data_IF_563963641782
#
_entry.id   IF_563963641782
#
_cell.length_a   1.000
_cell.length_b   1.000
_cell.length_c   1.000
_cell.angle_alpha   90.00
_cell.angle_beta   90.00
_cell.angle_gamma   90.00
#
_symmetry.space_group_name_H-M   'P 1'
#
loop_
_entity.id
_entity.type
_entity.pdbx_description
1 polymer ?
#
# COMPACT_ATOMS: atom_id res chain seq x y z
N UNK A 1 3.66 10.21 -18.76
CA UNK A 1 3.65 8.77 -18.82
C UNK A 1 4.24 8.71 -20.74
N UNK A 2 5.17 7.37 -20.46
CA UNK A 2 5.82 6.92 -21.38
C UNK A 2 5.03 6.19 -22.53
N UNK A 3 5.31 5.77 -23.65
CA UNK A 3 4.77 4.38 -24.39
C UNK A 3 4.99 3.16 -23.55
N UNK A 4 5.88 2.40 -22.95
CA UNK A 4 5.69 1.89 -22.34
C UNK A 4 4.88 1.32 -20.79
N UNK A 5 4.49 2.55 -20.33
CA UNK A 5 3.80 2.49 -19.24
C UNK A 5 2.26 2.76 -20.24
N UNK A 6 2.21 3.32 -21.22
CA UNK A 6 0.87 2.58 -22.05
C UNK A 6 0.34 1.67 -22.26
N UNK A 7 1.52 0.83 -22.76
CA UNK A 7 1.46 -0.64 -23.50
C UNK A 7 1.37 -1.50 -22.00
N UNK A 8 1.64 -1.06 -20.84
CA UNK A 8 1.17 -1.82 -19.53
C UNK A 8 0.17 -1.62 -19.14
N UNK A 9 -0.12 -0.77 -19.12
CA UNK A 9 -1.87 -0.36 -18.29
C UNK A 9 -2.56 -1.26 -19.93
N UNK A 10 -2.30 -1.11 -21.05
CA UNK A 10 -3.22 -2.09 -22.16
C UNK A 10 -2.99 -3.16 -21.83
N UNK A 11 -1.96 -4.32 -21.06
CA UNK A 11 -2.26 -5.46 -21.12
C UNK A 11 -3.04 -5.39 -19.53
N UNK A 12 -2.75 -4.84 -18.31
CA UNK A 12 -3.52 -4.99 -17.51
C UNK A 12 -5.18 -4.62 -17.78
N UNK A 13 -5.39 -3.60 -18.41
CA UNK A 13 -7.33 -3.66 -18.93
C UNK A 13 -7.19 -4.87 -19.43
N UNK A 14 -6.80 -5.32 -20.45
CA UNK A 14 -6.95 -7.06 -21.32
C UNK A 14 -6.72 -7.65 -20.27
N UNK A 15 -6.10 -7.56 -19.31
CA UNK A 15 -6.27 -9.04 -18.25
C UNK A 15 -7.13 -8.63 -17.19
N UNK A 16 -7.26 -7.89 -16.91
CA UNK A 16 -8.46 -7.76 -15.87
C UNK A 16 -9.48 -7.81 -15.98
N UNK A 17 -10.06 -6.99 -17.22
CA UNK A 17 -11.75 -6.39 -17.91
C UNK A 17 -11.61 -6.87 -19.02
N UNK A 18 -10.73 -7.79 -19.74
CA UNK A 18 -11.16 -8.25 -20.66
C UNK A 18 -11.16 -7.12 -22.07
N UNK A 19 -10.92 -5.90 -21.95
CA UNK A 19 -10.36 -4.65 -22.82
C UNK A 19 -9.56 -4.51 -23.31
N UNK A 20 -9.84 -4.42 -25.38
CA UNK A 20 -9.25 -4.64 -25.86
C UNK A 20 -8.10 -3.32 -26.03
N UNK A 21 -7.57 -2.69 -26.25
CA UNK A 21 -6.56 -1.83 -26.26
C UNK A 21 -5.56 -1.99 -27.61
N UNK A 22 -5.19 -1.10 -28.47
CA UNK A 22 -3.96 -0.81 -29.59
C UNK A 22 -3.10 -1.01 -28.84
N UNK A 23 -2.26 -2.19 -29.50
CA UNK A 23 -1.20 -2.59 -29.02
C UNK A 23 0.05 -2.36 -30.17
N UNK A 24 1.40 -1.56 -29.93
CA UNK A 24 2.11 -1.42 -30.89
C UNK A 24 3.14 -3.00 -31.43
N UNK A 25 3.44 -3.14 -32.89
CA UNK A 25 4.12 -4.03 -33.04
C UNK A 25 5.57 -4.01 -32.76
N UNK A 26 5.98 -2.99 -32.38
CA UNK A 26 7.43 -2.31 -32.71
C UNK A 26 7.23 -2.19 -30.80
N UNK A 27 6.36 -2.29 -29.89
CA UNK A 27 6.64 -2.35 -28.48
C UNK A 27 7.86 -3.23 -27.79
N UNK A 28 8.54 -2.21 -27.04
CA UNK A 28 10.27 -2.84 -26.43
C UNK A 28 9.35 -3.60 -25.21
N UNK A 29 8.81 -4.91 -25.40
CA UNK A 29 8.48 -6.11 -24.20
C UNK A 29 9.02 -6.11 -23.04
N UNK A 30 10.56 -6.08 -23.79
CA UNK A 30 11.53 -6.61 -22.56
C UNK A 30 11.11 -5.47 -20.85
N UNK A 31 11.44 -3.94 -21.45
CA UNK A 31 11.00 -2.73 -20.89
C UNK A 31 9.81 -2.32 -20.54
N UNK A 32 8.70 -3.12 -21.26
CA UNK A 32 7.17 -3.04 -20.52
C UNK A 32 6.98 -4.20 -19.10
N UNK A 33 7.59 -5.34 -19.46
CA UNK A 33 7.57 -6.45 -18.50
C UNK A 33 8.74 -6.10 -17.16
N UNK A 34 9.76 -5.16 -17.77
CA UNK A 34 10.80 -4.31 -16.47
C UNK A 34 10.00 -3.55 -15.80
N UNK A 35 9.11 -2.43 -16.72
CA UNK A 35 7.79 -1.86 -15.81
C UNK A 35 7.17 -2.66 -14.95
N UNK A 36 6.56 -3.58 -15.42
CA UNK A 36 5.56 -4.24 -14.91
C UNK A 36 5.91 -5.04 -13.33
N UNK A 37 7.25 -5.11 -13.68
CA UNK A 37 8.02 -5.88 -11.77
C UNK A 37 8.44 -4.48 -11.15
N UNK A 38 8.86 -3.29 -11.29
CA UNK A 38 8.81 -1.86 -10.53
C UNK A 38 7.55 -1.79 -10.48
N UNK A 39 6.32 -2.36 -10.66
CA UNK A 39 4.86 -1.89 -10.08
C UNK A 39 4.17 -2.97 -9.44
N UNK A 40 4.85 -4.02 -9.09
CA UNK A 40 4.55 -5.17 -9.21
C UNK A 40 3.35 -5.91 -9.78
N UNK A 41 3.14 -6.00 -10.88
CA UNK A 41 2.21 -6.22 -11.92
C UNK A 41 2.74 -7.07 -12.71
N UNK A 42 3.92 -7.52 -12.73
CA UNK A 42 4.57 -8.59 -13.70
C UNK A 42 3.48 -10.02 -14.04
N UNK A 43 2.99 -10.37 -13.56
CA UNK A 43 2.67 -11.99 -13.54
C UNK A 43 0.74 -11.29 -14.57
N UNK A 44 -0.08 -10.44 -14.37
CA UNK A 44 -0.80 -9.58 -15.12
C UNK A 44 -0.60 -9.10 -16.75
N UNK A 45 0.99 -8.82 -16.47
CA UNK A 45 1.44 -8.21 -17.89
C UNK A 45 2.28 -9.14 -18.83
N UNK A 46 2.68 -10.16 -18.34
CA UNK A 46 3.38 -11.58 -18.92
C UNK A 46 1.77 -12.28 -19.52
N UNK A 47 1.39 -12.76 -18.24
CA UNK A 47 0.10 -13.23 -19.20
C UNK A 47 -0.87 -13.16 -20.23
N UNK A 48 -1.15 -11.54 -19.81
CA UNK A 48 -1.68 -10.66 -21.59
C UNK A 48 -0.99 -10.44 -22.19
N UNK A 49 0.27 -10.65 -22.67
CA UNK A 49 1.35 -10.36 -23.36
C UNK A 49 1.35 -11.50 -24.39
N UNK A 50 1.45 -13.25 -23.33
CA UNK A 50 1.47 -14.20 -24.15
C UNK A 50 0.03 -14.24 -25.12
N UNK A 51 -0.67 -14.08 -24.98
CA UNK A 51 -2.26 -13.75 -25.84
C UNK A 51 -1.51 -13.04 -27.38
N UNK A 52 -0.66 -11.82 -27.30
CA UNK A 52 -0.30 -11.19 -28.64
C UNK A 52 1.20 -11.43 -29.13
N UNK A 53 1.82 -12.28 -28.37
CA UNK A 53 3.57 -12.87 -28.93
C UNK A 53 3.87 -13.88 -28.17
N UNK A 54 4.37 -14.83 -28.91
CA UNK A 54 5.07 -15.67 -28.40
C UNK A 54 6.33 -15.45 -27.69
N UNK A 55 6.43 -15.83 -26.42
CA UNK A 55 7.85 -15.72 -25.46
C UNK A 55 8.31 -17.14 -25.37
N UNK A 56 8.68 -17.81 -26.24
CA UNK A 56 9.30 -19.50 -26.11
C UNK A 56 10.79 -19.55 -25.82
N UNK A 57 11.22 -18.53 -27.00
CA UNK A 57 12.68 -18.03 -26.85
C UNK A 57 13.33 -17.43 -25.25
N UNK A 58 12.63 -16.70 -24.35
CA UNK A 58 13.12 -16.12 -23.09
C UNK A 58 12.24 -16.46 -21.78
N UNK A 59 13.06 -17.78 -21.68
CA UNK A 59 12.99 -18.88 -20.74
C UNK A 59 13.10 -18.17 -19.13
N UNK A 60 13.55 -17.08 -19.28
CA UNK A 60 13.40 -16.39 -17.75
C UNK A 60 12.51 -15.85 -17.04
N UNK A 61 11.42 -15.83 -18.03
CA UNK A 61 10.28 -14.47 -17.98
C UNK A 61 9.00 -15.49 -17.66
N UNK A 62 9.11 -17.03 -18.08
CA UNK A 62 8.55 -17.96 -17.79
C UNK A 62 8.93 -18.44 -16.47
N UNK A 63 10.19 -18.55 -16.08
CA UNK A 63 11.13 -18.95 -14.67
C UNK A 63 10.39 -17.74 -13.62
N UNK A 64 10.30 -16.59 -14.14
CA UNK A 64 9.88 -15.83 -13.08
C UNK A 64 8.30 -15.99 -12.70
N UNK A 65 8.21 -15.98 -13.37
CA UNK A 65 6.47 -16.49 -13.42
C UNK A 65 6.34 -17.76 -12.87
N UNK A 66 6.24 -18.70 -12.94
CA UNK A 66 6.46 -19.93 -12.15
C UNK A 66 6.94 -19.60 -10.68
N UNK A 67 7.81 -18.62 -10.58
CA UNK A 67 8.28 -18.31 -9.13
C UNK A 67 7.56 -17.50 -8.30
N UNK A 68 6.72 -16.60 -9.15
CA UNK A 68 5.70 -15.76 -8.45
C UNK A 68 4.55 -16.90 -8.32
N UNK A 69 4.12 -17.29 -9.02
CA UNK A 69 3.12 -18.74 -8.80
C UNK A 69 3.19 -19.64 -7.20
N UNK A 70 4.51 -19.76 -7.09
CA UNK A 70 5.28 -20.74 -6.10
C UNK A 70 4.96 -19.77 -5.16
N UNK A 71 5.34 -18.17 -5.55
CA UNK A 71 5.27 -17.51 -3.89
C UNK A 71 3.69 -17.43 -3.62
N UNK A 72 2.47 -17.87 -4.75
CA UNK A 72 1.31 -17.41 -4.58
C UNK A 72 0.32 -18.53 -3.90
N UNK A 73 0.79 -19.86 -4.48
CA UNK A 73 0.83 -20.82 -3.62
C UNK A 73 1.00 -21.17 -2.03
N UNK A 74 2.50 -20.96 -2.02
CA UNK A 74 3.11 -20.90 -0.78
C UNK A 74 1.75 -19.76 0.56
N UNK A 75 1.69 -18.68 -0.64
CA UNK A 75 1.09 -17.78 0.46
C UNK A 75 -0.97 -17.96 0.81
N UNK A 76 -1.22 -18.64 0.01
CA UNK A 76 -2.23 -19.31 -0.03
C UNK A 76 -2.22 -20.42 1.30
N UNK A 77 -1.22 -21.59 1.14
CA UNK A 77 -1.10 -22.62 1.83
C UNK A 77 -0.86 -21.38 3.88
N UNK A 78 -0.22 -20.55 3.71
CA UNK A 78 -0.05 -20.03 5.05
C UNK A 78 -1.31 -19.06 5.24
N UNK A 79 -1.66 -18.57 4.50
CA UNK A 79 -3.15 -18.35 4.96
C UNK A 79 -4.59 -19.46 5.76
N UNK A 80 -4.00 -20.66 4.92
CA UNK A 80 -4.95 -21.57 5.32
C UNK A 80 -4.45 -22.03 6.60
N UNK A 81 -2.75 -22.02 6.87
CA UNK A 81 -2.64 -22.59 8.22
C UNK A 81 -2.80 -21.35 9.43
N UNK A 82 -3.06 -20.40 8.55
CA UNK A 82 -2.84 -18.98 10.21
C UNK A 82 -4.76 -19.24 10.45
N UNK A 83 -5.57 -19.95 8.92
CA UNK A 83 -7.26 -20.13 9.98
C UNK A 83 -6.87 -21.08 10.58
N UNK A 84 -6.46 -21.94 10.37
CA UNK A 84 -6.81 -22.94 11.08
C UNK A 84 -6.12 -23.07 13.29
N UNK A 85 -4.91 -22.21 12.61
CA UNK A 85 -4.31 -22.11 14.09
C UNK A 85 -5.13 -21.04 14.96
N UNK A 86 -5.61 -19.79 14.05
CA UNK A 86 -6.57 -18.80 14.87
C UNK A 86 -7.94 -20.06 15.34
N UNK A 87 -8.72 -20.32 14.34
CA UNK A 87 -9.95 -20.86 15.13
C UNK A 87 -9.78 -21.97 15.81
N UNK A 88 -8.93 -23.07 15.27
CA UNK A 88 -8.45 -23.87 16.41
C UNK A 88 -7.86 -23.37 17.93
N UNK A 89 -8.00 -22.13 18.06
CA UNK A 89 -7.62 -21.52 19.36
C UNK A 89 -8.28 -20.24 19.96
N UNK A 90 -9.51 -20.64 19.35
CA UNK A 90 -10.57 -19.47 19.18
C UNK A 90 -10.16 -18.23 19.13
N UNK A 91 -9.47 -17.78 18.53
CA UNK A 91 -9.16 -16.72 18.05
C UNK A 91 -9.86 -16.14 17.10
N UNK A 92 -11.04 -14.74 17.06
CA UNK A 92 -11.27 -14.24 16.08
C UNK A 92 -10.72 -13.51 15.53
N UNK A 93 -10.45 -13.20 13.64
CA UNK A 93 -9.27 -12.76 12.98
C UNK A 93 -10.38 -12.39 11.99
N UNK A 94 -9.51 -11.49 11.33
CA UNK A 94 -9.90 -11.06 9.69
C UNK A 94 -8.76 -11.11 9.05
N UNK A 95 -8.16 -11.73 7.40
CA UNK A 95 -7.44 -11.49 6.30
C UNK A 95 -7.61 -9.66 6.08
N UNK A 96 -6.52 -8.97 5.97
CA UNK A 96 -6.55 -7.97 5.59
C UNK A 96 -6.19 -7.85 3.72
N UNK A 97 -5.45 -8.37 3.39
CA UNK A 97 -4.88 -7.96 2.48
C UNK A 97 -4.40 -9.55 2.06
N UNK A 98 -3.85 -9.91 0.93
CA UNK A 98 -3.15 -10.90 0.26
C UNK A 98 -4.29 -11.65 -0.51
N UNK A 99 -4.53 -13.01 -0.14
CA UNK A 99 -5.62 -13.79 -0.91
C UNK A 99 -7.14 -13.26 -0.88
N UNK A 100 -7.43 -12.29 0.41
CA UNK A 100 -8.58 -11.42 0.34
C UNK A 100 -9.05 -10.54 -1.00
N UNK A 101 -7.67 -9.92 -1.25
CA UNK A 101 -7.87 -8.66 -2.49
C UNK A 101 -7.38 -9.56 -3.77
N UNK A 102 -6.88 -10.81 -3.45
CA UNK A 102 -6.35 -11.30 -5.20
C UNK A 102 -7.57 -12.16 -5.40
N UNK A 103 -8.50 -12.56 -4.66
CA UNK A 103 -10.05 -12.97 -4.97
C UNK A 103 -11.04 -12.35 -5.44
N UNK A 104 -10.69 -10.96 -6.09
CA UNK A 104 -11.40 -10.08 -7.22
C UNK A 104 -10.86 -10.17 -8.29
N UNK A 105 -9.23 -11.03 -8.74
CA UNK A 105 -9.00 -10.79 -10.16
C UNK A 105 -9.62 -12.28 -10.69
N UNK A 106 -9.42 -11.66 -11.99
CA UNK A 106 -9.78 -12.93 -12.82
C UNK A 106 -9.20 -14.05 -12.45
N UNK A 107 -8.06 -13.99 -12.35
CA UNK A 107 -7.18 -15.49 -11.58
C UNK A 107 -6.77 -14.63 -10.64
N UNK A 108 -7.22 -15.68 -9.45
CA UNK A 108 -5.96 -15.42 -7.84
C UNK A 108 -4.79 -15.24 -8.25
N UNK A 109 -4.24 -16.29 -8.92
CA UNK A 109 -2.71 -16.22 -8.82
C UNK A 109 -1.78 -15.40 -9.48
N UNK A 110 -2.94 -14.12 -10.60
CA UNK A 110 -1.76 -12.95 -10.77
C UNK A 110 -1.62 -11.84 -10.55
N UNK A 111 -2.67 -12.20 -8.69
CA UNK A 111 -2.12 -10.88 -8.30
C UNK A 111 -0.30 -11.26 -7.38
N UNK A 112 0.27 -10.60 -7.60
CA UNK A 112 1.58 -10.56 -6.60
C UNK A 112 1.82 -10.14 -5.53
N UNK A 113 1.69 -11.58 -4.41
CA UNK A 113 1.56 -11.55 -2.89
C UNK A 113 2.65 -11.83 -2.69
N UNK A 114 2.64 -10.60 -1.44
CA UNK A 114 4.07 -10.74 -0.56
C UNK A 114 3.98 -11.78 0.79
N UNK A 115 3.18 -10.80 1.72
CA UNK A 115 3.20 -11.18 2.90
C UNK A 115 1.50 -11.60 3.41
N UNK A 116 0.95 -12.35 4.16
CA UNK A 116 0.06 -12.55 4.77
C UNK A 116 -0.51 -11.34 6.40
N UNK A 117 -1.14 -10.74 5.98
CA UNK A 117 -1.58 -9.44 6.67
C UNK A 117 -2.85 -10.30 7.01
N UNK A 118 -3.16 -9.98 8.67
CA UNK A 118 -4.22 -10.45 9.31
C UNK A 118 -4.59 -8.96 10.47
N UNK A 119 -5.95 -9.00 11.03
CA UNK A 119 -5.83 -8.39 11.86
C UNK A 119 -6.42 -9.27 13.19
N UNK A 120 -5.74 -8.78 14.34
CA UNK A 120 -6.81 -9.27 15.75
C UNK A 120 -6.59 -8.52 16.56
N UNK A 121 -8.12 -8.64 17.81
CA UNK A 121 -8.21 -7.80 18.93
C UNK A 121 -7.03 -7.72 19.74
N UNK A 122 -6.39 -6.71 20.04
CA UNK A 122 -5.51 -6.12 21.00
C UNK A 122 -5.51 -7.28 22.36
N UNK A 123 -6.04 -7.50 22.73
CA UNK A 123 -6.37 -8.59 23.84
C UNK A 123 -5.62 -10.26 23.41
N UNK A 124 -5.69 -10.33 22.25
CA UNK A 124 -5.02 -11.62 21.80
C UNK A 124 -3.78 -11.59 21.37
N UNK A 125 -3.18 -10.16 21.24
CA UNK A 125 -1.35 -10.19 20.39
C UNK A 125 -0.37 -11.30 21.60
N UNK A 126 -0.49 -11.03 22.72
CA UNK A 126 0.18 -11.82 23.53
C UNK A 126 0.01 -13.68 23.03
N UNK A 127 -1.30 -13.95 23.25
CA UNK A 127 -1.73 -15.58 22.68
C UNK A 127 -1.21 -15.61 21.31
N UNK A 128 -1.40 -14.87 20.46
CA UNK A 128 -0.78 -14.98 18.90
C UNK A 128 0.11 -14.75 19.18
N UNK A 129 1.05 -14.60 19.73
CA UNK A 129 2.75 -14.15 19.86
C UNK A 129 2.91 -15.52 19.70
N UNK A 130 2.60 -15.68 21.28
CA UNK A 130 2.67 -17.10 21.63
C UNK A 130 2.77 -18.30 20.74
N UNK A 131 1.40 -18.37 20.05
CA UNK A 131 1.48 -19.62 19.11
C UNK A 131 1.71 -19.86 17.75
N UNK A 132 2.46 -18.11 17.10
CA UNK A 132 3.22 -18.35 16.23
C UNK A 132 4.58 -18.70 16.36
N UNK A 133 5.20 -18.44 17.52
CA UNK A 133 6.26 -18.73 18.01
C UNK A 133 6.16 -20.17 18.18
N UNK A 134 5.77 -21.03 18.60
CA UNK A 134 5.34 -21.91 18.55
C UNK A 134 5.55 -22.99 17.55
N UNK A 135 4.51 -22.47 16.42
CA UNK A 135 4.28 -22.68 14.95
C UNK A 135 5.26 -22.42 14.21
N UNK A 136 6.85 -22.45 15.11
CA UNK A 136 8.39 -21.67 14.27
C UNK A 136 8.34 -20.43 13.71
N UNK A 137 7.70 -19.76 13.71
CA UNK A 137 7.60 -17.95 13.32
C UNK A 137 8.32 -17.19 14.04
N UNK A 138 9.46 -16.82 13.73
CA UNK A 138 10.55 -15.67 14.41
C UNK A 138 10.21 -14.58 14.04
N UNK A 139 9.68 -13.60 14.90
CA UNK A 139 9.14 -12.53 15.89
C UNK A 139 10.87 -11.35 14.69
N UNK A 140 10.27 -10.41 14.51
CA UNK A 140 11.60 -9.69 13.51
C UNK A 140 11.84 -8.97 14.67
N UNK A 141 13.29 -7.99 14.56
CA UNK A 141 13.52 -6.82 15.67
C UNK A 141 12.96 -5.87 15.36
N UNK A 142 12.60 -5.44 14.24
CA UNK A 142 11.78 -4.25 14.11
C UNK A 142 10.32 -4.06 14.03
N UNK A 143 9.81 -5.73 14.76
CA UNK A 143 8.09 -5.49 14.22
C UNK A 143 8.14 -4.45 15.52
N UNK A 144 8.79 -4.99 16.63
CA UNK A 144 8.33 -3.52 17.85
C UNK A 144 8.67 -2.32 17.72
N UNK A 145 8.77 -1.72 16.75
CA UNK A 145 9.04 -0.47 16.39
C UNK A 145 7.74 -0.07 15.29
N UNK A 146 6.87 -0.59 15.41
CA UNK A 146 5.36 -0.20 13.89
C UNK A 146 4.34 -0.12 15.82
N UNK A 147 3.56 0.97 14.99
CA UNK A 147 2.54 0.79 16.34
C UNK A 147 1.33 0.39 16.47
N UNK A 148 0.94 -0.14 14.99
CA UNK A 148 0.12 -1.09 14.91
C UNK A 148 0.24 -2.75 14.29
N UNK A 149 1.45 -3.18 13.88
CA UNK A 149 1.78 -4.44 13.88
C UNK A 149 2.98 -5.20 14.24
N UNK A 150 3.19 -6.29 14.31
CA UNK A 150 4.35 -7.02 14.66
C UNK A 150 4.40 -8.39 13.13
N UNK A 151 5.93 -8.01 12.34
CA UNK A 151 6.55 -9.28 11.63
C UNK A 151 7.07 -10.49 11.97
N UNK A 152 6.72 -11.07 11.21
CA UNK A 152 6.91 -12.50 11.66
C UNK A 152 7.64 -13.39 10.43
N UNK A 153 8.74 -14.11 10.32
CA UNK A 153 9.32 -14.98 9.32
C UNK A 153 9.41 -16.84 10.01
N UNK A 154 9.11 -17.48 8.59
CA UNK A 154 9.50 -18.83 8.75
C UNK A 154 10.02 -19.23 7.33
N UNK A 155 11.13 -19.20 6.80
CA UNK A 155 11.58 -19.51 5.78
C UNK A 155 11.31 -18.23 4.49
N UNK A 156 10.74 -18.96 3.74
CA UNK A 156 10.17 -18.07 2.97
C UNK A 156 8.54 -17.30 2.87
N UNK A 157 8.09 -17.84 4.20
CA UNK A 157 6.63 -16.76 4.55
C UNK A 157 7.05 -15.72 5.43
N UNK A 158 6.02 -14.53 4.95
CA UNK A 158 5.84 -13.29 6.12
C UNK A 158 4.85 -13.13 6.22
N UNK A 159 4.60 -13.39 7.76
CA UNK A 159 3.16 -12.83 8.39
C UNK A 159 3.10 -11.44 9.14
N UNK A 160 2.30 -10.71 8.99
CA UNK A 160 2.08 -8.89 9.81
C UNK A 160 0.68 -9.20 10.83
N UNK A 161 1.18 -9.49 11.74
CA UNK A 161 -0.08 -9.67 12.86
C UNK A 161 -0.25 -8.03 12.95
N UNK A 162 -1.65 -7.56 12.81
CA UNK A 162 -1.93 -6.38 12.85
C UNK A 162 -3.32 -6.27 14.10
N UNK A 163 -2.94 -5.00 14.74
CA UNK A 163 -4.46 -4.93 15.63
C UNK A 163 -4.40 -3.36 15.78
N UNK A 164 -4.29 -2.43 14.42
CA UNK A 164 -4.92 -1.66 13.87
C UNK A 164 -4.45 -1.68 12.82
N UNK A 165 -5.77 -0.95 11.45
CA UNK A 165 -5.30 -0.41 10.09
C UNK A 165 -3.92 0.24 10.40
N UNK A 166 -3.45 0.00 9.26
CA UNK A 166 -2.40 1.00 8.59
C UNK A 166 -3.14 2.14 7.84
N UNK A 167 -2.65 3.53 8.42
CA UNK A 167 -3.13 4.73 7.69
C UNK A 167 -4.30 5.08 8.18
N UNK A 168 -4.88 4.84 9.38
CA UNK A 168 -5.88 5.50 9.79
C UNK A 168 -5.48 6.57 10.49
N UNK A 169 -6.08 7.76 10.79
CA UNK A 169 -5.60 8.85 11.84
C UNK A 169 -6.22 7.97 13.24
N UNK A 170 -5.81 8.22 14.08
CA UNK A 170 -6.61 7.92 15.11
C UNK A 170 -7.72 8.18 15.94
N UNK A 171 -8.25 9.48 15.25
CA UNK A 171 -9.26 9.91 15.45
C UNK A 171 -10.60 9.00 14.68
N UNK A 172 -10.14 8.43 13.91
CA UNK A 172 -11.21 7.90 12.56
C UNK A 172 -10.78 6.31 12.81
N UNK A 173 -10.19 5.73 14.06
CA UNK A 173 -9.86 4.43 14.38
C UNK A 173 -11.13 3.98 14.68
N UNK A 174 -11.85 4.43 15.44
CA UNK A 174 -13.22 3.95 15.69
C UNK A 174 -14.41 3.44 15.19
N UNK A 175 -14.54 4.42 14.16
CA UNK A 175 -15.77 5.01 13.85
C UNK A 175 -16.47 3.78 12.73
N UNK A 176 -15.64 3.44 11.78
CA UNK A 176 -15.75 2.42 10.64
C UNK A 176 -14.90 1.32 10.29
N UNK A 177 -14.28 1.33 11.05
CA UNK A 177 -12.82 -0.13 11.36
C UNK A 177 -12.65 -0.79 12.62
N UNK A 178 -13.53 -0.29 13.63
CA UNK A 178 -13.71 -0.87 14.82
C UNK A 178 -14.12 -2.72 14.52
N UNK A 179 -15.34 -2.63 14.08
CA UNK A 179 -16.01 -3.71 13.94
C UNK A 179 -16.06 -5.09 12.48
N UNK A 180 -14.31 -4.70 12.19
CA UNK A 180 -13.74 -5.64 10.96
C UNK A 180 -13.63 -7.40 11.48
N UNK A 181 -13.52 -6.98 12.56
CA UNK A 181 -13.45 -8.81 12.79
C UNK A 181 -14.83 -9.40 13.31
N UNK A 182 -15.54 -8.40 13.82
CA UNK A 182 -16.88 -9.09 14.20
C UNK A 182 -17.86 -9.02 13.07
N UNK A 183 -17.62 -8.78 11.89
CA UNK A 183 -18.06 -8.83 10.24
C UNK A 183 -17.14 -9.55 9.52
N UNK A 184 -16.25 -10.15 9.70
CA UNK A 184 -15.84 -11.08 9.23
C UNK A 184 -16.74 -12.34 8.77
N UNK A 185 -16.46 -13.11 7.82
CA UNK A 185 -17.50 -13.65 7.21
C UNK A 185 -15.96 -14.70 7.07
N UNK A 186 -16.59 -16.68 7.06
CA UNK A 186 -15.72 -17.72 6.74
C UNK A 186 -15.56 -17.50 5.08
N UNK A 187 -14.95 -17.34 4.35
CA UNK A 187 -15.25 -18.29 2.97
C UNK A 187 -14.03 -18.98 2.47
N UNK A 188 -14.34 -20.14 1.22
CA UNK A 188 -13.80 -20.70 0.80
C UNK A 188 -13.12 -19.82 -0.35
N UNK A 189 -11.56 -20.70 -0.67
CA UNK A 189 -11.39 -20.21 -1.80
C UNK A 189 -10.18 -20.98 -2.41
N UNK A 190 -10.38 -21.57 -3.43
CA UNK A 190 -9.71 -22.61 -3.87
C UNK A 190 -9.51 -24.23 -2.49
N UNK A 191 -10.31 -24.15 -2.41
CA UNK A 191 -10.53 -25.21 -1.35
C UNK A 191 -9.82 -25.26 -0.02
N UNK A 192 -9.66 -24.01 0.47
CA UNK A 192 -9.00 -23.31 1.62
C UNK A 192 -9.70 -22.17 2.25
N UNK A 193 -9.98 -22.32 3.43
CA UNK A 193 -10.91 -21.44 4.37
C UNK A 193 -9.97 -20.46 4.77
N UNK A 194 -10.91 -19.28 5.17
CA UNK A 194 -10.16 -18.31 5.90
C UNK A 194 -11.01 -17.09 6.18
N UNK A 195 -10.82 -16.19 6.58
CA UNK A 195 -11.79 -15.48 7.53
C UNK A 195 -11.69 -13.86 6.58
N UNK A 196 -12.93 -13.26 5.67
CA UNK A 196 -12.65 -12.17 4.59
C UNK A 196 -13.35 -11.09 5.31
N UNK A 197 -13.12 -9.96 5.84
CA UNK A 197 -13.95 -8.58 6.01
C UNK A 197 -14.88 -8.88 4.98
N UNK A 198 -16.24 -7.83 5.40
CA UNK A 198 -17.26 -7.79 4.77
C UNK A 198 -16.63 -6.77 3.84
N UNK A 199 -17.51 -6.58 2.14
CA UNK A 199 -17.28 -5.99 1.39
C UNK A 199 -16.88 -4.43 1.72
N UNK A 200 -17.66 -3.87 2.89
CA UNK A 200 -17.44 -2.27 3.31
C UNK A 200 -15.82 -2.26 3.65
N UNK A 201 -15.58 -3.10 4.65
CA UNK A 201 -14.17 -3.09 5.25
C UNK A 201 -13.20 -3.29 4.59
N UNK A 202 -13.51 -4.50 4.17
CA UNK A 202 -12.18 -4.85 2.82
C UNK A 202 -11.69 -3.62 1.74
N UNK A 203 -12.86 -2.97 1.51
CA UNK A 203 -12.52 -1.74 0.20
C UNK A 203 -12.20 -0.46 1.01
N UNK A 204 -12.59 0.16 2.74
CA UNK A 204 -11.70 0.37 3.48
C UNK A 204 -10.32 0.18 3.66
N UNK A 205 -10.07 -0.95 4.23
CA UNK A 205 -8.73 -1.07 4.36
C UNK A 205 -7.86 -1.28 2.73
N UNK A 206 -8.30 -1.38 1.45
CA UNK A 206 -7.73 -0.79 0.90
C UNK A 206 -7.14 0.49 0.29
N UNK A 207 -8.32 1.29 0.41
CA UNK A 207 -8.02 2.68 0.45
C UNK A 207 -6.89 3.20 2.05
N UNK A 208 -7.42 2.81 2.62
CA UNK A 208 -6.40 3.35 3.64
C UNK A 208 -5.06 2.83 3.98
N UNK A 209 -4.67 1.86 3.25
CA UNK A 209 -3.46 0.87 3.52
C UNK A 209 -2.54 1.78 1.50
N UNK A 210 -3.36 1.74 0.78
CA UNK A 210 -3.12 2.78 -0.44
C UNK A 210 -2.70 3.97 0.42
N UNK A 211 -3.48 4.73 1.23
CA UNK A 211 -2.94 5.84 1.89
C UNK A 211 -1.25 6.26 2.78
N UNK A 212 -1.54 4.81 3.01
CA UNK A 212 -0.13 4.79 4.37
C UNK A 212 1.02 4.27 3.20
N UNK A 213 0.95 3.51 2.19
CA UNK A 213 2.00 3.89 1.23
C UNK A 213 2.43 4.82 0.24
N UNK A 214 0.93 5.12 0.00
CA UNK A 214 1.23 6.59 -0.46
C UNK A 214 2.27 7.79 0.01
N UNK A 215 1.88 7.86 1.62
CA UNK A 215 2.32 8.84 2.23
C UNK A 215 3.44 8.35 3.06
N UNK A 216 4.11 7.11 2.80
CA UNK A 216 5.23 6.71 3.61
C UNK A 216 6.20 6.05 2.21
N UNK A 217 6.11 5.34 1.06
CA UNK A 217 6.64 5.06 0.28
C UNK A 217 6.81 5.50 -1.25
N UNK A 218 5.35 5.63 -1.32
CA UNK A 218 4.54 5.51 -2.73
C UNK A 218 4.03 3.90 -2.84
N UNK A 219 2.40 4.04 -3.81
CA UNK A 219 1.78 2.93 -4.32
C UNK A 219 2.35 2.50 -6.27
N UNK A 220 2.34 1.55 -6.37
CA UNK A 220 2.40 0.91 -7.09
C UNK A 220 1.36 0.36 -8.15
N UNK A 221 1.20 0.66 -9.41
CA UNK A 221 0.05 -0.10 -10.76
C UNK A 221 -1.02 -0.95 -9.62
N UNK A 222 0.25 -2.22 -8.81
CA UNK A 222 -0.97 -3.14 -7.67
C UNK A 222 -1.72 -2.55 -6.83
N UNK A 223 -1.62 -1.67 -6.21
CA UNK A 223 -2.67 -0.72 -5.19
C UNK A 223 -3.83 -0.72 -6.24
N UNK A 224 -3.44 0.48 -7.14
CA UNK A 224 -4.38 0.72 -8.28
C UNK A 224 -5.43 -0.31 -8.72
N UNK A 225 -4.59 -1.31 -9.04
CA UNK A 225 -5.40 -2.35 -9.72
C UNK A 225 -6.18 -3.34 -8.48
N UNK A 226 -5.99 -3.54 -7.43
CA UNK A 226 -6.27 -4.08 -6.08
C UNK A 226 -7.78 -3.19 -5.94
N UNK A 227 -7.88 -1.88 -5.99
CA UNK A 227 -8.75 -1.34 -5.82
C UNK A 227 -9.76 -1.63 -7.23
N UNK A 228 -9.16 -1.37 -8.10
CA UNK A 228 -10.25 -1.63 -9.31
C UNK A 228 -11.08 -2.50 -9.31
N UNK A 229 -10.00 -3.80 -9.33
CA UNK A 229 -11.24 -5.21 -9.54
C UNK A 229 -11.54 -5.12 -8.59
N UNK A 230 -11.95 -4.91 -6.79
CA UNK A 230 -12.55 -4.60 -5.82
C UNK A 230 -14.08 -3.48 -5.81
N UNK A 231 -13.29 -2.26 -6.67
CA UNK A 231 -14.73 -1.76 -6.80
C UNK A 231 -15.61 -2.30 -8.17
N UNK A 232 -15.07 -2.82 -9.19
CA UNK A 232 -15.80 -3.38 -10.63
C UNK A 232 -16.36 -4.66 -10.25
N UNK A 233 -16.22 -5.57 -9.02
CA UNK A 233 -16.78 -6.77 -8.30
C UNK A 233 -18.44 -6.30 -8.04
N UNK A 234 -18.44 -5.19 -7.82
CA UNK A 234 -19.71 -4.74 -7.23
C UNK A 234 -20.34 -3.94 -7.92
N UNK A 235 -21.88 -4.17 -7.79
CA UNK A 235 -22.73 -2.84 -8.59
C UNK A 235 -22.61 -1.57 -8.27
N UNK A 236 -22.95 -0.62 -9.48
CA UNK A 236 -22.73 0.82 -8.91
C UNK A 236 -23.37 1.12 -7.64
N UNK A 237 -24.73 0.74 -7.88
CA UNK A 237 -25.53 1.12 -6.84
C UNK A 237 -24.85 0.39 -5.10
N UNK A 238 -24.68 -0.66 -5.17
CA UNK A 238 -24.25 -1.46 -4.02
C UNK A 238 -22.88 -0.53 -3.66
N UNK A 239 -22.18 -0.49 -4.27
CA UNK A 239 -20.75 0.65 -3.95
C UNK A 239 -21.26 1.71 -3.73
N UNK A 240 -22.09 2.38 -4.27
CA UNK A 240 -22.64 3.64 -3.64
C UNK A 240 -23.01 3.59 -2.36
N UNK A 241 -24.14 2.34 -2.11
CA UNK A 241 -25.04 2.33 -0.85
C UNK A 241 -23.99 2.38 0.42
N UNK A 242 -22.73 1.36 0.17
CA UNK A 242 -21.79 1.03 1.05
C UNK A 242 -21.21 2.04 1.41
N UNK A 243 -20.56 2.59 0.34
CA UNK A 243 -19.14 3.83 0.56
C UNK A 243 -19.64 5.14 0.33
N UNK A 244 -20.72 5.27 -0.10
CA UNK A 244 -20.85 7.01 -0.32
C UNK A 244 -20.98 7.74 0.87
N UNK A 245 -21.81 7.47 1.74
CA UNK A 245 -21.47 8.11 3.15
C UNK A 245 -20.48 8.11 3.88
N UNK A 246 -20.15 6.79 4.06
CA UNK A 246 -18.91 6.39 4.78
C UNK A 246 -17.93 7.31 4.82
N UNK A 247 -17.23 7.04 3.50
CA UNK A 247 -15.84 8.00 2.70
C UNK A 247 -16.04 9.24 2.61
N UNK A 248 -17.69 9.60 2.73
CA UNK A 248 -17.75 11.41 3.44
C UNK A 248 -17.33 11.75 4.35
N UNK A 249 -17.81 11.00 5.35
CA UNK A 249 -18.11 11.00 6.65
C UNK A 249 -16.23 11.31 7.08
N UNK A 250 -15.67 10.11 6.66
CA UNK A 250 -14.22 10.24 6.84
C UNK A 250 -13.03 11.03 5.94
N UNK A 251 -13.59 11.62 5.07
CA UNK A 251 -13.09 12.20 4.13
C UNK A 251 -11.95 11.72 3.25
N UNK A 252 -12.87 10.56 2.56
CA UNK A 252 -11.71 9.40 1.74
C UNK A 252 -12.36 9.54 -0.01
N UNK A 253 -13.82 10.36 0.51
CA UNK A 253 -14.64 9.84 -1.05
C UNK A 253 -13.82 10.76 -2.81
N UNK A 254 -12.99 11.78 -1.85
CA UNK A 254 -12.48 12.61 -3.59
C UNK A 254 -10.83 11.30 -4.06
N UNK A 255 -10.36 10.85 -2.77
CA UNK A 255 -9.57 9.87 -3.12
C UNK A 255 -10.21 8.86 -3.83
N UNK A 256 -11.45 8.05 -3.43
CA UNK A 256 -11.54 6.77 -3.96
C UNK A 256 -12.66 7.11 -5.57
N UNK A 257 -13.20 8.70 -5.35
CA UNK A 257 -13.50 8.80 -6.58
C UNK A 257 -12.19 8.72 -7.89
N UNK A 258 -11.34 9.50 -7.09
CA UNK A 258 -9.90 9.85 -8.17
C UNK A 258 -9.35 8.12 -8.62
N UNK A 259 -9.13 7.31 -7.70
CA UNK A 259 -8.50 6.41 -8.34
C UNK A 259 -9.34 5.66 -9.20
N UNK A 260 -11.18 5.17 -8.72
CA UNK A 260 -11.72 5.02 -10.16
C UNK A 260 -11.56 5.65 -11.49
N UNK A 261 -11.89 6.55 -11.34
CA UNK A 261 -11.54 7.82 -12.30
C UNK A 261 -10.32 7.67 -13.17
N UNK A 262 -9.26 7.23 -12.79
CA UNK A 262 -8.05 6.65 -13.51
C UNK A 262 -8.40 5.28 -14.01
N UNK A 263 -8.84 4.57 -13.19
CA UNK A 263 -9.48 2.99 -14.35
C UNK A 263 -10.71 3.43 -15.52
N UNK A 264 -11.61 4.65 -15.39
CA UNK A 264 -12.29 4.82 -16.52
C UNK A 264 -11.42 5.36 -17.54
N UNK A 265 -10.95 6.05 -17.25
CA UNK A 265 -10.11 7.07 -18.28
C UNK A 265 -9.12 6.47 -18.85
N UNK A 266 -7.83 5.15 -17.96
CA UNK A 266 -6.61 4.54 -19.30
C UNK A 266 -7.25 3.27 -18.90
N UNK A 267 -8.00 2.24 -18.14
CA UNK A 267 -8.09 1.12 -17.84
C UNK A 267 -9.26 0.67 -18.56
N UNK A 268 -10.10 1.90 -19.49
CA UNK A 268 -11.80 1.06 -19.69
C UNK A 268 -12.46 0.97 -19.25
N UNK A 269 -12.80 1.07 -17.86
CA UNK A 269 -13.85 0.44 -17.46
C UNK A 269 -14.67 1.60 -17.03
N UNK A 270 -16.00 1.11 -16.63
CA UNK A 270 -17.18 2.28 -16.69
C UNK A 270 -17.62 2.29 -15.86
N UNK A 271 -17.41 3.44 -15.03
CA UNK A 271 -17.72 4.18 -13.46
C UNK A 271 -18.56 5.37 -13.57
N UNK A 272 -19.80 5.82 -13.68
CA UNK A 272 -20.35 6.59 -13.37
C UNK A 272 -20.19 7.36 -12.46
N UNK A 273 -20.17 6.88 -10.70
CA UNK A 273 -20.31 7.91 -10.36
C UNK A 273 -19.07 8.60 -9.50
N UNK A 274 -17.75 8.68 -10.74
CA UNK A 274 -16.63 9.54 -10.40
C UNK A 274 -16.43 10.10 -11.19
N UNK A 275 -17.48 10.77 -12.14
CA UNK A 275 -17.44 11.67 -13.36
C UNK A 275 -17.01 12.80 -13.07
N UNK A 276 -16.88 13.20 -11.62
CA UNK A 276 -17.01 14.55 -11.46
C UNK A 276 -15.61 14.84 -11.13
N UNK A 277 -14.57 13.50 -10.31
CA UNK A 277 -13.19 13.55 -10.38
C UNK A 277 -12.45 14.54 -11.45
N UNK A 278 -11.47 15.44 -10.72
CA UNK A 278 -10.69 16.16 -11.40
C UNK A 278 -9.81 15.87 -12.55
N UNK A 279 -9.73 15.48 -13.50
CA UNK A 279 -8.83 14.68 -14.70
C UNK A 279 -7.37 15.00 -14.71
N UNK A 280 -6.99 16.28 -14.26
CA UNK A 280 -6.06 16.61 -14.03
C UNK A 280 -4.70 16.07 -12.77
N UNK A 281 -6.32 15.74 -11.47
CA UNK A 281 -5.57 14.99 -10.42
C UNK A 281 -5.21 13.84 -11.13
N UNK A 282 -6.21 12.98 -11.32
CA UNK A 282 -6.11 11.90 -11.89
C UNK A 282 -4.75 11.65 -12.51
N UNK A 283 -4.90 12.36 -13.52
CA UNK A 283 -3.18 12.30 -14.29
C UNK A 283 -1.78 12.23 -13.90
N UNK A 284 -1.96 13.63 -11.95
CA UNK A 284 -0.93 14.06 -11.76
C UNK A 284 -0.63 12.36 -10.54
N UNK A 285 -1.75 11.72 -10.45
CA UNK A 285 -2.01 10.55 -9.33
C UNK A 285 -1.14 9.32 -9.89
N UNK A 286 -1.63 8.92 -11.06
CA UNK A 286 -1.22 8.14 -12.01
C UNK A 286 0.04 8.31 -12.25
N UNK A 287 0.47 9.44 -12.95
CA UNK A 287 1.78 9.63 -12.91
C UNK A 287 2.68 9.73 -11.53
N UNK A 288 2.33 10.17 -10.57
CA UNK A 288 3.16 9.57 -9.33
C UNK A 288 3.32 8.18 -8.84
N UNK A 289 2.18 7.67 -9.36
CA UNK A 289 2.08 5.97 -9.20
C UNK A 289 3.22 5.28 -10.19
N UNK A 290 3.64 5.73 -11.66
CA UNK A 290 4.54 5.47 -12.68
C UNK A 290 5.25 5.76 -12.18
N UNK A 291 6.11 6.84 -11.89
CA UNK A 291 7.04 7.24 -11.60
C UNK A 291 7.75 6.66 -10.13
N UNK A 292 7.03 6.74 -8.72
CA UNK A 292 7.53 5.98 -7.75
C UNK A 292 7.66 4.31 -7.51
N UNK A 293 6.94 3.74 -8.91
CA UNK A 293 7.03 2.45 -8.88
C UNK A 293 6.62 1.61 -7.47
N UNK A 294 6.13 0.27 -7.05
CA UNK A 294 5.57 -0.03 -5.98
C UNK A 294 6.37 0.07 -4.84
N UNK A 295 5.82 0.65 -3.95
CA UNK A 295 6.73 1.11 -2.69
C UNK A 295 8.14 2.33 -2.87
N UNK A 296 7.65 2.92 -4.01
CA UNK A 296 9.12 3.98 -4.00
C UNK A 296 10.07 3.26 -4.63
N UNK A 297 10.19 1.76 -5.20
CA UNK A 297 11.61 1.22 -5.78
C UNK A 297 11.96 1.78 -6.82
N UNK A 298 11.51 2.94 -7.55
CA UNK A 298 11.97 3.27 -8.99
C UNK A 298 12.62 4.91 -8.63
N UNK A 299 12.81 5.70 -7.21
CA UNK A 299 12.80 6.56 -6.75
C UNK A 299 13.67 6.38 -5.16
N UNK A 300 14.77 6.20 -5.21
CA UNK A 300 15.86 6.01 -3.61
C UNK A 300 15.23 6.86 -2.61
N UNK A 301 14.88 7.94 -2.83
CA UNK A 301 14.53 9.61 -2.65
C UNK A 301 13.43 9.75 -1.70
N UNK A 302 12.28 8.68 -2.37
CA UNK A 302 11.00 8.35 -1.72
C UNK A 302 10.37 8.49 -0.39
N UNK A 303 11.96 7.50 0.32
CA UNK A 303 11.59 7.51 1.43
C UNK A 303 12.52 8.38 2.68
N UNK A 304 13.35 9.61 1.64
CA UNK A 304 13.73 10.90 2.08
C UNK A 304 12.40 11.81 2.48
N UNK A 305 11.96 11.39 1.31
CA UNK A 305 10.49 12.70 1.12
C UNK A 305 9.63 12.51 1.64
N UNK A 306 9.01 11.10 2.05
CA UNK A 306 8.05 10.48 3.13
C UNK A 306 8.42 11.17 4.17
N UNK A 307 9.70 11.01 4.90
CA UNK A 307 9.77 11.56 6.15
C UNK A 307 9.36 13.60 6.63
N UNK A 308 9.61 13.96 5.27
CA UNK A 308 9.01 15.40 5.16
C UNK A 308 7.82 15.36 5.40
N UNK A 309 6.57 14.26 4.15
CA UNK A 309 5.53 14.59 4.47
C UNK A 309 4.48 13.78 5.36
N UNK A 310 5.10 12.99 5.79
CA UNK A 310 4.04 12.10 6.59
C UNK A 310 3.71 12.59 8.12
N UNK A 311 3.84 13.75 8.70
CA UNK A 311 3.65 14.18 9.66
C UNK A 311 2.36 15.01 9.35
N UNK A 312 2.11 15.53 7.88
CA UNK A 312 1.11 16.46 7.60
C UNK A 312 -0.23 15.52 7.37
N UNK A 313 0.00 14.26 6.74
CA UNK A 313 -1.52 13.60 6.30
C UNK A 313 -2.17 13.39 7.98
N UNK A 314 -1.51 12.79 8.27
CA UNK A 314 -2.16 12.10 9.73
C UNK A 314 -2.42 13.00 10.99
N UNK A 315 -1.77 14.42 10.90
CA UNK A 315 -1.90 15.33 11.84
C UNK A 315 -2.52 16.87 11.85
N UNK A 316 -1.96 17.70 10.44
CA UNK A 316 -1.85 18.96 10.38
C UNK A 316 -1.66 18.98 8.99
N UNK A 317 -2.86 18.78 7.66
CA UNK A 317 -2.29 19.39 6.27
C UNK A 317 -1.51 20.69 5.82
N UNK A 318 -1.73 21.45 6.75
CA UNK A 318 -1.44 23.11 6.16
C UNK A 318 0.11 23.71 6.32
N UNK A 319 1.00 22.83 7.21
CA UNK A 319 2.15 23.84 7.70
C UNK A 319 3.64 23.62 6.40
N UNK A 320 4.30 24.36 6.78
CA UNK A 320 4.94 24.58 5.61
C UNK A 320 6.33 22.93 5.97
N UNK A 321 7.39 22.56 4.99
CA UNK A 321 8.28 21.15 5.18
C UNK A 321 9.41 21.95 6.16
N UNK A 322 9.59 23.14 6.30
CA UNK A 322 10.67 23.95 7.28
C UNK A 322 10.12 24.25 8.32
N UNK A 323 8.86 24.55 8.84
CA UNK A 323 8.10 24.21 9.77
C UNK A 323 8.02 22.92 10.66
N UNK A 324 7.85 22.08 9.83
CA UNK A 324 7.63 20.70 10.44
C UNK A 324 8.99 19.95 10.65
N UNK A 325 9.83 20.38 9.75
CA UNK A 325 11.38 19.84 9.90
C UNK A 325 11.88 20.37 11.15
N UNK A 326 11.48 21.52 11.69
CA UNK A 326 12.26 22.22 13.05
C UNK A 326 11.14 21.39 14.27
N UNK A 327 9.74 21.19 13.95
CA UNK A 327 8.87 20.54 14.69
C UNK A 327 9.45 19.24 15.03
N UNK A 328 10.32 18.03 14.11
CA UNK A 328 10.68 16.76 14.71
C UNK A 328 12.22 17.36 15.20
N UNK A 329 12.70 18.18 14.39
CA UNK A 329 14.31 18.34 15.05
C UNK A 329 13.90 18.36 16.92
N UNK A 330 12.73 19.37 16.77
CA UNK A 330 12.74 20.07 18.67
C UNK A 330 12.03 18.32 19.26
N UNK A 331 11.29 17.44 18.79
CA UNK A 331 11.02 16.43 18.87
C UNK A 331 11.90 15.41 19.78
N UNK A 332 12.91 15.05 18.16
CA UNK A 332 13.78 14.14 18.37
C UNK A 332 15.15 14.75 20.06
N UNK A 333 15.26 16.30 19.37
CA UNK A 333 15.83 16.94 21.02
C UNK A 333 15.67 16.42 22.35
N UNK A 334 14.19 16.61 22.40
CA UNK A 334 13.90 16.51 23.80
C UNK A 334 13.43 14.45 23.67
N UNK A 335 13.61 13.89 23.13
CA UNK A 335 13.82 12.74 23.35
C UNK A 335 14.75 11.99 23.42
N UNK A 336 16.15 12.74 22.57
CA UNK A 336 17.42 12.12 23.18
C UNK A 336 18.43 12.41 23.84
N UNK A 337 17.84 14.07 24.15
CA UNK A 337 18.45 14.80 25.33
C UNK A 337 17.70 14.93 26.35
N UNK A 338 17.87 14.46 27.56
CA UNK A 338 16.76 14.78 28.96
C UNK A 338 16.97 16.05 29.19
N UNK A 339 18.38 17.21 29.06
CA UNK A 339 18.20 18.80 29.38
C UNK A 339 17.25 19.24 28.92
N UNK A 340 17.27 18.60 27.34
CA UNK A 340 15.66 19.53 26.37
C UNK A 340 14.64 19.26 27.11
N UNK A 341 14.52 18.17 27.85
CA UNK A 341 12.74 18.32 28.30
C UNK A 341 12.78 19.39 29.86
N UNK A 342 13.99 19.11 30.48
CA UNK A 342 14.18 20.06 31.88
C UNK A 342 14.29 21.68 31.69
N UNK A 343 14.89 21.88 30.87
CA UNK A 343 15.06 23.40 30.65
C UNK A 343 14.97 23.76 29.44
N UNK A 344 13.96 24.45 29.15
CA UNK A 344 13.58 24.96 27.84
C UNK A 344 14.67 26.04 26.90
N UNK A 345 15.21 26.64 27.37
CA UNK A 345 16.46 27.64 27.07
C UNK A 345 17.53 26.28 26.50
N UNK A 346 17.84 25.30 26.57
CA UNK A 346 18.98 24.67 26.43
C UNK A 346 18.32 23.84 25.06
N UNK A 347 17.23 23.93 24.75
CA UNK A 347 16.80 23.22 23.08
C UNK A 347 17.59 23.54 22.51
N UNK A 348 17.89 24.89 21.66
CA UNK A 348 18.96 24.94 20.74
C UNK A 348 20.12 24.12 21.01
N UNK A 349 20.84 23.95 21.75
CA UNK A 349 22.09 23.16 21.83
C UNK A 349 21.71 21.44 22.08
N UNK A 350 20.36 21.03 21.79
CA UNK A 350 19.71 19.88 21.42
C UNK A 350 19.71 19.93 19.91
N UNK A 351 19.26 20.79 19.60
CA UNK A 351 19.08 21.06 17.79
C UNK A 351 20.30 21.29 17.04
N UNK A 352 21.14 21.81 17.99
CA UNK A 352 22.27 21.88 17.12
C UNK A 352 23.24 20.09 17.15
N UNK A 353 23.04 19.79 18.28
CA UNK A 353 23.57 18.36 18.40
C UNK A 353 22.53 17.72 17.84
N UNK A 354 21.43 17.49 16.99
CA UNK A 354 20.51 16.69 16.53
C UNK A 354 21.32 16.69 14.90
N UNK A 355 20.99 18.45 15.09
CA UNK A 355 21.64 18.00 13.32
C UNK A 355 23.05 17.95 13.01
N UNK A 356 24.28 18.33 13.73
CA UNK A 356 24.74 17.96 13.49
C UNK A 356 25.40 16.73 13.56
N UNK A 357 24.78 15.51 14.26
CA UNK A 357 25.18 14.32 14.24
C UNK A 357 24.21 13.99 12.70
N UNK A 358 23.16 14.22 12.61
CA UNK A 358 22.98 14.36 11.20
C UNK A 358 24.09 14.89 10.16
N UNK A 359 24.46 16.02 10.00
CA UNK A 359 25.17 16.37 9.31
C UNK A 359 26.47 15.09 9.13
N UNK A 360 27.08 14.63 10.24
CA UNK A 360 28.03 13.67 10.14
C UNK A 360 27.82 12.29 9.53
N UNK A 361 26.69 11.73 9.88
CA UNK A 361 26.04 11.00 9.21
C UNK A 361 25.99 10.90 7.75
N UNK A 362 25.36 12.06 7.08
CA UNK A 362 25.50 12.28 5.81
C UNK A 362 26.75 12.38 5.47
N UNK A 363 28.08 12.90 5.61
CA UNK A 363 29.27 13.47 5.51
C UNK A 363 29.60 11.78 5.50
N UNK A 364 29.45 10.98 6.53
CA UNK A 364 30.12 9.63 6.50
C UNK A 364 29.25 8.81 6.29
N UNK A 365 28.45 9.16 4.75
CA UNK A 365 27.70 8.24 3.95
C UNK A 365 26.87 7.27 4.53
N UNK A 366 26.52 7.31 5.66
CA UNK A 366 25.71 6.69 6.57
C UNK A 366 23.91 6.95 6.15
N UNK A 367 23.74 8.11 5.49
CA UNK A 367 22.63 8.66 5.48
C UNK A 367 22.74 9.46 4.15
N UNK A 368 21.30 9.61 3.87
CA UNK A 368 21.09 10.88 2.12
C UNK A 368 20.74 11.76 2.92
N UNK A 369 21.13 12.88 1.83
CA UNK A 369 21.03 14.40 2.53
C UNK A 369 19.76 14.91 2.02
N UNK A 370 18.75 14.77 2.81
CA UNK A 370 17.01 15.04 2.86
C UNK A 370 16.85 16.71 2.66
N UNK A 371 17.72 17.31 2.64
CA UNK A 371 17.97 18.67 2.14
C UNK A 371 18.50 19.06 0.77
N UNK A 372 18.84 18.22 -0.08
CA UNK A 372 19.07 18.33 -1.25
C UNK A 372 17.67 19.04 -2.17
N UNK A 373 18.14 20.24 -2.77
CA UNK A 373 17.02 20.83 -3.32
C UNK A 373 16.28 19.80 -4.35
N UNK A 374 16.75 18.75 -5.17
CA UNK A 374 15.77 18.18 -6.07
C UNK A 374 14.51 17.18 -5.01
N UNK A 375 15.24 16.59 -3.48
CA UNK A 375 14.29 15.94 -2.66
C UNK A 375 13.46 16.67 -1.86
N UNK A 376 13.64 18.13 -1.68
CA UNK A 376 12.52 18.91 -1.45
C UNK A 376 11.61 19.53 -2.54
N UNK A 377 11.98 19.76 -3.07
CA UNK A 377 10.95 19.97 -4.65
C UNK A 377 10.23 18.56 -4.51
N UNK A 378 10.65 18.09 -5.17
CA UNK A 378 9.72 16.20 -4.89
C UNK A 378 8.60 16.33 -4.07
N UNK A 379 9.60 16.28 -2.60
CA UNK A 379 8.82 16.29 -1.51
C UNK A 379 7.19 17.37 -1.77
N UNK A 380 7.64 18.53 -1.78
CA UNK A 380 6.80 19.57 -2.15
C UNK A 380 5.48 19.13 -3.22
N UNK A 381 6.28 18.67 -4.49
CA UNK A 381 5.38 18.31 -5.53
C UNK A 381 4.18 17.55 -4.71
N UNK A 382 4.52 16.39 -4.74
CA UNK A 382 3.94 15.29 -3.83
C UNK A 382 2.87 15.58 -2.90
N UNK A 383 3.40 16.49 -1.84
CA UNK A 383 2.58 17.10 -0.79
C UNK A 383 1.60 18.05 -1.17
N UNK A 384 1.61 18.89 -2.68
CA UNK A 384 0.48 19.48 -3.16
C UNK A 384 -0.22 18.41 -3.60
N UNK A 385 0.27 17.36 -4.45
CA UNK A 385 -0.49 16.63 -4.81
C UNK A 385 -1.77 15.40 -3.90
N UNK A 386 -1.37 15.23 -2.66
CA UNK A 386 -1.57 14.83 -1.64
C UNK A 386 -2.94 15.71 -0.64
N UNK A 387 -2.46 17.25 -0.92
CA UNK A 387 -3.32 18.24 -0.37
C UNK A 387 -4.58 18.35 -1.33
N UNK A 388 -4.51 18.26 -2.56
CA UNK A 388 -5.54 18.38 -3.65
C UNK A 388 -6.90 17.26 -3.26
N UNK A 389 -5.87 15.99 -2.90
CA UNK A 389 -6.80 14.66 -2.39
C UNK A 389 -7.98 14.88 -1.36
N UNK A 390 -7.58 16.01 -0.74
CA UNK A 390 -8.34 16.32 0.68
C UNK A 390 -8.58 14.79 1.35
N UNK A 391 -7.44 14.35 1.62
CA UNK A 391 -7.30 13.06 2.46
C UNK A 391 -7.71 13.29 3.93
N UNK A 392 -8.65 12.85 4.56
CA UNK A 392 -9.57 13.20 5.98
C UNK A 392 -10.05 14.33 6.09
N UNK A 393 -10.54 15.63 4.87
CA UNK A 393 -11.25 16.13 5.08
C UNK A 393 -12.92 16.18 5.22
N UNK A 394 -13.43 16.53 5.96
CA UNK A 394 -14.71 16.29 5.67
C UNK A 394 -15.48 17.38 4.68
#
# INVERSE_FOLDING_TARGET
MTDDQKQLIHLIAYQMFAIKNEFTDDADWHSILKEARLQAVFPLAYQALQSFISTDNEPQYAKEYASNQATNIRNLYYHAELHRLLTGNEIPYAILKGQVSASYYPDPMLRSMGDVDFLIHRADIEKVDYLLKAEGFKKLDYAEKHEYHWAYKKDRASLELHWDIPGVPPSLVNQYSADVINNAEERNISNKVMMFPSPFHHGLVLLLHSISHMTGGGIGLRHLCDWLVFENSLSEREFLTLFEKPLKDIGLWTFAKVMTKIGVLYFGTARSWCRDADDGLCLALLEDILSGGNFGTKDNTRGSQAKLIQNKVTKSPQGSILKNGMVSINEKAKRDYAYCRQKVFLRPVGWAAVVGQYAIRVISGKRNNVFEKKILNDAMNRQKLYTKLRLFER
#
